data_IF_388530292795
#
_entry.id   IF_388530292795
#
_cell.length_a   1.000
_cell.length_b   1.000
_cell.length_c   1.000
_cell.angle_alpha   90.00
_cell.angle_beta   90.00
_cell.angle_gamma   90.00
#
_symmetry.space_group_name_H-M   'P 1'
#
loop_
_entity.id
_entity.type
_entity.pdbx_description
1 polymer ?
#
# COMPACT_ATOMS: atom_id res chain seq x y z
N UNK A 1 6.01 2.84 2.87
CA UNK A 1 4.86 3.65 1.56
C UNK A 1 4.33 4.94 2.11
N UNK A 2 4.09 5.57 1.25
CA UNK A 2 3.74 6.64 1.13
C UNK A 2 2.42 7.39 0.54
N UNK A 3 1.53 6.62 1.04
CA UNK A 3 0.14 6.87 0.85
C UNK A 3 -1.07 5.96 2.37
N UNK A 4 -2.12 6.18 2.40
CA UNK A 4 -2.86 5.07 2.81
C UNK A 4 -3.60 4.10 2.15
N UNK A 5 -4.21 2.95 2.83
CA UNK A 5 -4.48 1.99 1.98
C UNK A 5 -4.78 1.22 3.47
N UNK A 6 -6.32 0.78 3.72
CA UNK A 6 -6.61 -0.19 4.30
C UNK A 6 -6.48 0.01 6.04
N UNK A 7 -5.66 -0.94 6.23
CA UNK A 7 -5.39 -0.77 7.70
C UNK A 7 -3.81 0.15 8.18
N UNK A 8 -3.24 0.19 6.88
CA UNK A 8 -1.98 1.53 6.75
C UNK A 8 -2.67 2.74 6.48
N UNK A 9 -2.88 3.43 7.52
CA UNK A 9 -3.04 4.82 7.78
C UNK A 9 -2.02 5.87 7.55
N UNK A 10 -2.09 6.91 7.32
CA UNK A 10 -1.04 7.71 7.69
C UNK A 10 -1.37 9.56 7.27
N UNK A 11 -2.19 10.24 8.13
CA UNK A 11 -2.56 11.45 8.18
C UNK A 11 -1.57 12.87 7.43
N UNK A 12 -0.59 12.35 6.46
CA UNK A 12 -0.08 12.98 5.64
C UNK A 12 -0.55 12.65 4.08
N UNK A 13 -0.81 11.77 4.28
CA UNK A 13 -1.84 10.94 2.70
C UNK A 13 -3.22 10.66 3.19
N UNK A 14 -3.97 11.41 3.49
CA UNK A 14 -5.30 11.55 3.51
C UNK A 14 -6.01 12.31 2.22
N UNK A 15 -7.25 12.11 2.21
CA UNK A 15 -8.52 13.35 1.14
C UNK A 15 -8.41 14.17 2.38
N UNK A 16 -9.01 15.20 2.10
CA UNK A 16 -9.60 16.59 2.81
C UNK A 16 -10.57 16.37 3.85
N UNK A 17 -11.31 15.34 3.86
CA UNK A 17 -12.41 14.10 4.77
C UNK A 17 -11.68 13.33 5.10
N UNK A 18 -10.47 13.09 5.79
CA UNK A 18 -10.16 12.18 6.20
C UNK A 18 -9.97 10.87 5.85
N UNK A 19 -10.29 10.67 4.94
CA UNK A 19 -10.90 9.45 3.82
C UNK A 19 -8.57 8.59 3.56
N UNK A 20 -9.04 7.47 3.48
CA UNK A 20 -7.08 6.92 2.85
C UNK A 20 -7.18 7.46 1.93
N UNK A 21 -5.77 8.35 1.36
CA UNK A 21 -5.63 8.67 0.16
C UNK A 21 -4.42 7.19 -0.42
N UNK A 22 -5.13 6.37 -1.26
CA UNK A 22 -4.18 5.57 -1.82
C UNK A 22 -3.33 5.32 -3.05
N UNK A 23 -2.35 5.41 -3.19
CA UNK A 23 -1.51 5.36 -4.67
C UNK A 23 -1.17 4.14 -5.41
N UNK A 24 -2.07 3.84 -6.11
CA UNK A 24 -1.91 2.68 -6.63
C UNK A 24 -0.76 2.44 -8.13
N UNK A 25 -0.23 3.94 -8.20
CA UNK A 25 1.08 4.00 -9.39
C UNK A 25 1.98 3.40 -8.53
N UNK A 26 2.26 3.36 -7.18
CA UNK A 26 3.67 2.80 -6.64
C UNK A 26 3.49 1.73 -5.87
N UNK A 27 2.42 1.84 -5.05
CA UNK A 27 2.12 0.88 -4.27
C UNK A 27 0.77 -0.65 -4.48
N UNK A 28 0.27 -0.40 -5.64
CA UNK A 28 -0.33 -1.91 -6.32
C UNK A 28 0.78 -3.07 -6.05
N UNK A 29 1.08 -3.58 -4.69
CA UNK A 29 2.16 -4.63 -4.62
C UNK A 29 1.67 -5.00 -3.37
N UNK A 30 2.01 -6.16 -3.12
CA UNK A 30 2.19 -6.99 -1.67
C UNK A 30 3.48 -6.88 -1.82
N UNK A 31 4.13 -6.90 -0.16
CA UNK A 31 5.54 -6.96 0.24
C UNK A 31 6.00 -7.33 1.51
N UNK A 32 7.28 -8.07 1.51
CA UNK A 32 7.18 -8.69 2.66
C UNK A 32 8.82 -8.69 3.00
N UNK A 33 9.34 -8.81 4.29
CA UNK A 33 10.76 -8.45 4.78
C UNK A 33 10.96 -9.78 4.90
N UNK A 34 11.73 -10.54 4.01
CA UNK A 34 13.06 -11.67 4.53
C UNK A 34 14.04 -11.85 4.98
N UNK A 35 14.37 -12.46 5.98
CA UNK A 35 14.82 -12.69 7.21
C UNK A 35 15.91 -13.22 6.15
N UNK A 36 17.51 -11.97 6.26
CA UNK A 36 18.71 -11.85 5.33
C UNK A 36 19.87 -12.50 6.29
N UNK A 37 19.68 -13.15 7.95
CA UNK A 37 20.59 -12.86 8.77
C UNK A 37 21.06 -12.17 9.40
N UNK A 38 20.27 -11.03 9.33
CA UNK A 38 21.25 -10.00 9.94
C UNK A 38 19.54 -9.23 10.20
N UNK A 39 19.18 -8.42 11.39
CA UNK A 39 18.20 -8.16 11.56
C UNK A 39 18.15 -6.39 11.29
N UNK A 40 19.00 -6.02 11.02
CA UNK A 40 19.24 -4.53 10.43
C UNK A 40 18.89 -4.81 8.97
N UNK A 41 19.28 -5.72 8.23
CA UNK A 41 19.01 -6.02 7.01
C UNK A 41 18.07 -7.17 6.50
N UNK A 42 17.18 -6.71 6.43
CA UNK A 42 15.67 -7.74 5.86
C UNK A 42 16.29 -7.13 4.59
N UNK A 43 15.95 -8.33 3.49
CA UNK A 43 15.45 -8.21 2.70
C UNK A 43 14.01 -8.08 2.16
N UNK A 44 13.75 -6.79 1.15
CA UNK A 44 12.38 -6.92 0.91
C UNK A 44 12.12 -7.19 -0.12
N UNK A 45 11.05 -8.27 -0.24
CA UNK A 45 9.95 -8.60 -1.15
C UNK A 45 9.48 -8.07 -2.05
N UNK A 46 9.02 -7.77 -3.32
CA UNK A 46 7.94 -6.98 -3.74
C UNK A 46 7.30 -7.79 -4.90
N UNK A 47 6.17 -7.85 -4.95
CA UNK A 47 5.49 -8.78 -5.55
C UNK A 47 4.02 -7.46 -6.43
N UNK A 48 4.13 -7.39 -7.46
CA UNK A 48 3.39 -6.35 -8.46
C UNK A 48 1.75 -6.92 -8.12
N UNK A 49 0.67 -6.32 -8.10
CA UNK A 49 -0.62 -7.15 -8.30
C UNK A 49 -1.43 -6.41 -9.20
N UNK A 50 -1.97 -7.50 -10.32
CA UNK A 50 -2.69 -7.34 -11.72
C UNK A 50 -3.98 -7.29 -11.40
N UNK A 51 -4.80 -6.40 -11.86
CA UNK A 51 -6.21 -6.80 -11.30
C UNK A 51 -6.69 -7.07 -13.16
N UNK A 52 -7.35 -8.25 -13.90
CA UNK A 52 -7.73 -8.21 -15.13
C UNK A 52 -9.35 -8.07 -14.38
N UNK A 53 -10.17 -8.65 -14.11
CA UNK A 53 -11.53 -8.68 -14.09
C UNK A 53 -11.85 -7.85 -13.56
N UNK A 54 -11.59 -7.29 -11.98
CA UNK A 54 -11.88 -6.08 -11.53
C UNK A 54 -11.17 -5.40 -11.05
N UNK A 55 -11.18 -4.37 -11.81
CA UNK A 55 -10.50 -2.72 -11.55
C UNK A 55 -10.63 -1.96 -10.39
N UNK A 56 -9.36 -1.30 -10.02
CA UNK A 56 -9.52 -0.83 -8.64
C UNK A 56 -10.76 0.53 -8.71
N UNK A 57 -11.07 0.33 -7.92
CA UNK A 57 -11.97 1.84 -7.26
C UNK A 57 -11.41 2.16 -6.27
N UNK A 58 -11.85 3.62 -6.13
CA UNK A 58 -11.78 4.55 -4.81
C UNK A 58 -12.71 4.15 -3.93
N UNK A 59 -12.62 3.71 -2.85
CA UNK A 59 -13.33 3.65 -1.66
C UNK A 59 -13.90 4.44 -0.51
N UNK A 60 -14.88 5.26 -1.08
CA UNK A 60 -15.96 6.20 -0.13
C UNK A 60 -16.70 5.60 1.15
N UNK A 61 -17.05 5.89 2.01
CA UNK A 61 -18.35 5.41 3.31
C UNK A 61 -19.20 6.41 2.90
N UNK A 62 -19.14 7.53 2.31
CA UNK A 62 -20.40 8.45 1.90
C UNK A 62 -21.56 7.57 1.20
#
# INVERSE_FOLDING_TARGET
REESCGGHFRSEYQTEEGEALRDDENYCHVSAYQWGGDPMKPNLNVEKLEFEEVHLATRSYK
#
